data_IF_189411144853
#
_entry.id   IF_189411144853
#
_cell.length_a   1.000
_cell.length_b   1.000
_cell.length_c   1.000
_cell.angle_alpha   90.00
_cell.angle_beta   90.00
_cell.angle_gamma   90.00
#
_symmetry.space_group_name_H-M   'P 1'
#
loop_
_entity.id
_entity.type
_entity.pdbx_description
1 polymer ?
#
# COMPACT_ATOMS: atom_id res chain seq x y z
N UNK A 1 -10.86 -16.20 7.72
CA UNK A 1 -9.92 -15.24 7.02
C UNK A 1 -9.91 -15.91 6.10
N UNK A 2 -9.10 -14.82 4.78
CA UNK A 2 -8.70 -15.75 3.37
C UNK A 2 -7.38 -16.36 4.50
N UNK A 3 -6.88 -17.42 3.48
CA UNK A 3 -5.95 -18.23 3.63
C UNK A 3 -5.10 -17.64 2.16
N UNK A 4 -5.44 -16.85 1.51
CA UNK A 4 -4.38 -16.45 0.37
C UNK A 4 -4.59 -15.47 0.47
N UNK A 5 -3.28 -13.82 0.09
CA UNK A 5 -4.00 -12.64 -0.42
C UNK A 5 -4.86 -12.69 -1.83
N UNK A 6 -4.99 -13.98 -2.54
CA UNK A 6 -5.61 -13.97 -3.83
C UNK A 6 -7.04 -14.11 -3.83
N UNK A 7 -7.23 -14.55 -2.57
CA UNK A 7 -8.83 -15.24 -2.08
C UNK A 7 -9.33 -13.87 -1.79
N UNK A 8 -8.46 -12.89 -0.92
CA UNK A 8 -8.86 -11.22 -0.92
C UNK A 8 -9.14 -10.69 -2.05
N UNK A 9 -8.58 -10.59 -3.21
CA UNK A 9 -8.60 -10.02 -4.50
C UNK A 9 -9.48 -10.69 -5.24
N UNK A 10 -10.39 -12.12 -5.27
CA UNK A 10 -11.26 -12.59 -5.38
C UNK A 10 -12.92 -11.88 -4.63
N UNK A 11 -12.37 -11.56 -3.51
CA UNK A 11 -13.73 -10.86 -2.86
C UNK A 11 -13.95 -9.55 -3.70
N UNK A 12 -13.07 -8.66 -3.84
CA UNK A 12 -12.68 -7.11 -4.21
C UNK A 12 -13.43 -7.88 -5.69
N UNK A 13 -13.01 -8.76 -6.67
CA UNK A 13 -13.82 -8.99 -7.79
C UNK A 13 -15.06 -9.48 -8.21
N UNK A 14 -15.61 -10.30 -6.88
CA UNK A 14 -16.67 -10.37 -6.45
C UNK A 14 -17.76 -9.05 -6.55
N UNK A 15 -17.15 -7.81 -5.74
CA UNK A 15 -18.03 -6.97 -5.06
C UNK A 15 -17.98 -5.73 -7.13
N UNK A 16 -17.24 -5.76 -7.40
CA UNK A 16 -16.73 -5.27 -8.62
C UNK A 16 -18.18 -6.06 -9.90
N UNK A 17 -18.24 -6.80 -9.70
CA UNK A 17 -19.20 -7.76 -10.70
C UNK A 17 -20.71 -7.38 -10.47
N UNK A 18 -20.93 -6.79 -9.93
CA UNK A 18 -22.31 -6.30 -8.96
C UNK A 18 -23.18 -5.39 -10.34
N UNK A 19 -23.07 -6.29 -11.18
CA UNK A 19 -23.82 -5.34 -12.22
C UNK A 19 -25.58 -5.60 -12.01
N UNK A 20 -26.69 -5.19 -12.80
CA UNK A 20 -28.20 -4.90 -12.02
C UNK A 20 -28.39 -6.41 -12.67
N UNK A 21 -29.12 -6.93 -11.23
CA UNK A 21 -29.27 -8.56 -11.36
C UNK A 21 -30.59 -8.71 -12.33
N UNK A 22 -30.13 -9.41 -13.47
CA UNK A 22 -31.33 -9.84 -13.94
C UNK A 22 -32.36 -10.96 -13.91
N UNK A 23 -32.10 -12.04 -12.36
CA UNK A 23 -32.65 -12.79 -12.14
C UNK A 23 -33.12 -12.56 -10.38
N UNK A 24 -34.01 -13.18 -9.94
CA UNK A 24 -34.53 -12.99 -8.64
C UNK A 24 -33.59 -13.48 -7.40
N UNK A 25 -32.69 -14.91 -8.33
CA UNK A 25 -31.59 -15.33 -7.18
C UNK A 25 -30.88 -14.92 -7.20
N UNK A 26 -30.38 -14.22 -8.09
CA UNK A 26 -28.92 -12.57 -8.07
C UNK A 26 -29.30 -11.86 -6.95
N UNK A 27 -30.87 -11.29 -7.12
CA UNK A 27 -30.92 -10.51 -6.29
C UNK A 27 -31.12 -10.92 -4.76
N UNK A 28 -31.36 -12.10 -4.54
CA UNK A 28 -31.20 -12.75 -2.71
C UNK A 28 -29.89 -12.80 -2.69
N UNK A 29 -28.62 -13.35 -3.38
CA UNK A 29 -27.16 -13.43 -3.73
C UNK A 29 -27.10 -11.88 -2.98
N UNK A 30 -27.05 -10.76 -3.77
CA UNK A 30 -26.38 -9.70 -3.38
C UNK A 30 -27.23 -8.80 -2.57
N UNK A 31 -28.48 -9.50 -1.77
CA UNK A 31 -28.54 -9.40 -0.36
C UNK A 31 -27.35 -9.59 0.66
N UNK A 32 -27.11 -10.87 0.35
CA UNK A 32 -25.84 -11.46 1.04
C UNK A 32 -24.99 -10.41 1.04
N UNK A 33 -24.27 -10.38 -0.09
CA UNK A 33 -23.11 -9.30 -0.56
C UNK A 33 -23.33 -7.79 -0.05
N UNK A 34 -24.46 -6.98 0.27
CA UNK A 34 -24.91 -5.71 0.52
C UNK A 34 -24.48 -5.79 2.05
N UNK A 35 -25.48 -7.24 2.60
CA UNK A 35 -25.18 -7.09 4.30
C UNK A 35 -24.36 -7.61 5.11
N UNK A 36 -23.21 -8.26 4.45
CA UNK A 36 -21.84 -8.37 4.65
C UNK A 36 -21.09 -6.44 4.87
N UNK A 37 -21.24 -6.02 3.45
CA UNK A 37 -20.99 -4.76 3.59
C UNK A 37 -21.16 -4.07 4.75
N UNK A 38 -22.69 -3.82 4.94
CA UNK A 38 -23.21 -3.15 6.00
C UNK A 38 -23.02 -3.77 7.77
N UNK A 39 -22.34 -5.12 7.69
CA UNK A 39 -21.50 -5.53 8.81
C UNK A 39 -20.25 -5.06 8.78
N UNK A 40 -19.32 -4.20 8.02
CA UNK A 40 -18.29 -4.03 7.63
C UNK A 40 -17.92 -2.74 8.80
N UNK A 41 -19.30 -2.08 8.21
CA UNK A 41 -18.89 -0.63 9.22
C UNK A 41 -18.28 -0.60 10.58
N UNK A 42 -17.64 0.64 10.94
CA UNK A 42 -17.26 0.54 12.95
C UNK A 42 -17.99 0.16 13.43
N UNK A 43 -17.75 -0.23 14.76
CA UNK A 43 -18.90 -0.22 15.68
C UNK A 43 -18.17 0.41 16.89
N UNK A 44 -18.97 1.53 17.19
CA UNK A 44 -18.45 1.89 18.88
C UNK A 44 -18.96 1.32 20.20
N UNK A 45 -17.53 1.51 20.70
CA UNK A 45 -17.98 0.65 21.87
C UNK A 45 -17.96 1.43 23.17
N UNK A 46 -17.71 1.69 24.58
CA UNK A 46 -18.05 2.21 25.60
C UNK A 46 -16.68 1.61 26.38
N UNK A 47 -15.95 0.44 26.24
CA UNK A 47 -15.26 0.47 26.80
C UNK A 47 -13.78 -0.47 26.65
N UNK A 48 -12.85 -0.59 26.19
CA UNK A 48 -11.95 -0.81 25.28
C UNK A 48 -10.24 -1.83 26.31
N UNK A 49 -9.73 -2.58 25.69
CA UNK A 49 -8.61 -3.19 26.38
C UNK A 49 -7.49 -2.49 26.30
N UNK A 50 -7.79 -1.25 25.08
CA UNK A 50 -6.78 -0.06 24.95
C UNK A 50 -6.64 1.15 26.13
N UNK A 51 -7.56 0.96 27.14
CA UNK A 51 -7.80 2.10 27.76
C UNK A 51 -8.20 1.38 29.42
N UNK A 52 -7.29 0.48 29.61
CA UNK A 52 -7.45 -0.26 31.12
C UNK A 52 -6.62 0.64 31.88
N UNK A 53 -5.61 1.33 31.24
CA UNK A 53 -4.87 2.07 31.90
C UNK A 53 -4.78 3.32 31.20
N UNK A 54 -5.04 4.54 32.00
CA UNK A 54 -4.93 5.94 31.32
C UNK A 54 -4.01 6.78 32.14
N UNK A 55 -3.08 7.34 31.26
CA UNK A 55 -2.02 8.70 32.01
C UNK A 55 -2.11 9.89 31.54
N UNK A 56 -2.57 10.47 31.95
CA UNK A 56 -2.88 12.09 31.98
C UNK A 56 -2.14 13.16 32.34
N UNK A 57 -1.62 12.45 33.31
CA UNK A 57 -0.96 13.40 33.82
C UNK A 57 0.67 13.08 33.69
N UNK A 58 1.34 14.31 33.66
CA UNK A 58 2.61 13.91 32.86
C UNK A 58 2.57 13.00 31.92
N UNK A 59 1.87 12.35 30.84
CA UNK A 59 2.30 11.49 30.04
C UNK A 59 3.76 11.74 29.06
N UNK A 60 5.11 10.37 28.77
CA UNK A 60 5.52 10.28 28.75
C UNK A 60 6.33 9.41 27.69
N UNK A 61 6.63 9.60 26.49
CA UNK A 61 7.39 8.50 25.56
C UNK A 61 8.79 7.77 26.16
N UNK A 62 8.78 7.92 27.33
CA UNK A 62 10.54 7.97 27.66
C UNK A 62 10.76 6.16 28.06
N UNK A 63 9.39 5.57 28.36
CA UNK A 63 8.72 4.46 28.76
C UNK A 63 8.21 3.43 28.08
N UNK A 64 8.56 3.59 26.23
CA UNK A 64 7.80 2.95 25.18
C UNK A 64 9.38 1.96 24.90
N UNK A 65 9.08 0.85 24.49
CA UNK A 65 10.74 0.73 23.48
C UNK A 65 10.63 1.20 22.21
N UNK A 66 10.51 2.64 21.79
CA UNK A 66 10.83 3.21 21.05
C UNK A 66 11.95 3.11 19.71
N UNK A 67 12.10 2.50 18.61
CA UNK A 67 13.70 1.78 18.26
C UNK A 67 14.57 3.10 17.63
N UNK A 68 15.50 3.32 17.22
CA UNK A 68 16.43 3.65 16.72
C UNK A 68 16.92 2.63 15.44
N UNK A 69 16.07 2.73 14.64
CA UNK A 69 16.68 1.04 13.73
C UNK A 69 18.13 1.26 13.20
N UNK A 70 18.83 2.52 12.35
CA UNK A 70 19.93 2.60 12.01
C UNK A 70 20.62 3.79 12.74
N UNK A 71 21.59 3.45 12.46
CA UNK A 71 22.93 4.08 13.20
C UNK A 71 23.09 5.77 12.53
N UNK A 72 22.43 5.90 11.08
CA UNK A 72 22.15 7.39 10.32
C UNK A 72 20.61 7.92 10.80
N UNK A 73 20.14 7.43 11.51
CA UNK A 73 18.67 7.72 12.33
C UNK A 73 18.86 8.79 12.57
N UNK A 74 17.89 10.07 12.44
CA UNK A 74 17.89 11.20 13.18
C UNK A 74 17.16 11.30 14.47
N UNK A 75 16.51 9.32 14.93
CA UNK A 75 16.22 9.85 16.30
C UNK A 75 15.70 8.08 16.31
N UNK A 76 15.07 8.22 17.57
CA UNK A 76 14.11 6.86 17.39
C UNK A 76 12.33 7.15 16.96
N UNK A 77 12.25 5.87 16.36
CA UNK A 77 10.83 6.19 15.43
C UNK A 77 9.87 5.57 15.73
N UNK A 78 8.69 5.88 15.41
CA UNK A 78 7.36 5.03 15.38
C UNK A 78 7.18 4.50 14.52
N UNK A 79 7.30 3.20 14.03
CA UNK A 79 7.46 2.87 12.44
C UNK A 79 6.16 1.94 11.79
N UNK A 80 5.44 1.63 12.90
CA UNK A 80 3.75 1.05 12.50
C UNK A 80 2.84 1.40 13.04
N UNK A 81 2.09 3.23 13.35
CA UNK A 81 1.51 3.35 13.74
C UNK A 81 -0.12 3.95 12.88
N UNK A 82 -0.92 3.49 12.85
CA UNK A 82 -2.16 3.92 12.65
C UNK A 82 -2.36 5.73 13.41
N UNK A 83 -2.14 6.49 12.18
CA UNK A 83 -3.12 8.04 12.82
C UNK A 83 -4.07 8.27 12.19
N UNK A 84 -4.71 8.22 13.39
CA UNK A 84 -6.34 9.12 13.13
C UNK A 84 -6.08 10.47 13.59
N UNK A 85 -7.04 11.03 11.91
CA UNK A 85 -7.70 12.72 11.89
C UNK A 85 -8.67 12.73 11.87
N UNK A 86 -9.41 14.05 12.12
CA UNK A 86 -10.51 14.51 11.32
C UNK A 86 -10.53 15.54 10.95
N UNK A 87 -11.34 16.00 9.81
CA UNK A 87 -11.34 17.03 8.67
C UNK A 87 -11.65 17.90 9.56
N UNK A 88 -11.44 19.10 10.18
CA UNK A 88 -11.90 20.28 10.39
C UNK A 88 -12.68 21.00 9.93
N UNK A 89 -13.33 20.24 8.16
CA UNK A 89 -14.08 21.16 8.11
C UNK A 89 -15.36 20.26 7.73
N UNK A 90 -15.29 18.92 7.48
CA UNK A 90 -16.97 18.20 7.11
C UNK A 90 -16.68 16.70 8.65
N UNK A 91 -15.73 16.62 9.55
CA UNK A 91 -15.54 15.94 10.45
C UNK A 91 -15.43 14.76 9.73
N UNK A 92 -15.33 13.86 8.85
CA UNK A 92 -14.57 13.46 8.29
C UNK A 92 -13.38 12.11 8.82
N UNK A 93 -13.20 11.13 9.02
CA UNK A 93 -12.18 10.48 9.32
C UNK A 93 -11.20 10.09 8.77
N UNK A 94 -9.66 10.29 8.24
CA UNK A 94 -8.91 9.60 7.84
C UNK A 94 -7.73 8.51 8.72
N UNK A 95 -7.56 7.65 8.22
CA UNK A 95 -6.66 7.01 9.37
C UNK A 95 -5.33 6.46 7.88
N UNK A 96 -4.17 6.85 8.68
CA UNK A 96 -3.10 6.46 7.83
C UNK A 96 -1.41 5.93 8.52
N UNK A 97 -0.94 5.33 7.76
CA UNK A 97 0.52 5.11 8.66
C UNK A 97 1.44 5.95 8.03
N UNK A 98 2.16 6.42 9.08
CA UNK A 98 3.37 7.61 8.81
C UNK A 98 4.43 7.47 9.70
N UNK A 99 5.46 7.36 9.87
CA UNK A 99 6.61 7.48 10.72
C UNK A 99 6.34 8.58 11.53
N UNK A 100 6.65 8.17 12.61
CA UNK A 100 6.73 9.74 13.72
C UNK A 100 8.51 9.76 14.29
N UNK A 101 9.16 10.35 14.31
CA UNK A 101 10.58 10.81 15.01
C UNK A 101 9.98 11.29 16.13
N UNK A 102 10.32 10.78 17.39
CA UNK A 102 10.47 10.94 18.80
C UNK A 102 11.27 12.41 18.62
N UNK A 103 10.90 13.64 19.12
CA UNK A 103 12.34 14.58 19.64
C UNK A 103 12.60 14.81 21.01
N UNK A 104 11.46 14.62 22.31
CA UNK A 104 11.68 14.53 22.99
C UNK A 104 10.83 13.47 23.52
N UNK A 105 10.29 13.62 24.70
CA UNK A 105 9.70 12.81 26.12
C UNK A 105 7.82 12.48 25.62
N UNK A 106 7.49 14.64 24.65
CA UNK A 106 5.88 14.56 24.74
C UNK A 106 5.92 14.97 22.89
N UNK A 107 6.63 15.15 22.21
CA UNK A 107 6.69 15.51 21.11
C UNK A 107 7.07 14.61 20.06
N UNK A 108 6.46 14.79 19.02
CA UNK A 108 6.95 13.62 17.84
C UNK A 108 6.62 14.36 16.59
N UNK A 109 7.59 14.39 15.83
CA UNK A 109 7.57 14.40 14.01
C UNK A 109 6.64 13.81 13.48
N UNK A 110 5.49 14.32 12.35
CA UNK A 110 4.42 13.77 11.77
C UNK A 110 5.11 13.94 10.10
N UNK A 111 5.71 13.02 10.01
CA UNK A 111 5.80 12.78 8.28
C UNK A 111 4.79 12.75 7.42
N UNK A 112 3.79 13.67 7.23
CA UNK A 112 2.72 13.52 6.60
C UNK A 112 3.28 13.71 5.03
N UNK A 113 2.66 12.56 3.98
CA UNK A 113 3.00 12.60 2.43
C UNK A 113 1.72 13.19 1.84
N UNK A 114 2.10 14.50 1.22
CA UNK A 114 1.33 15.31 0.50
C UNK A 114 0.24 14.53 -0.14
N UNK A 115 0.06 13.44 -0.97
CA UNK A 115 -0.95 12.51 -1.43
C UNK A 115 -1.73 11.86 -0.49
N UNK A 116 -1.78 12.10 0.92
CA UNK A 116 -2.22 11.35 1.73
C UNK A 116 -3.32 12.02 3.10
N UNK A 117 -4.65 11.73 3.07
CA UNK A 117 -5.60 11.92 3.82
C UNK A 117 -5.36 13.54 5.16
N UNK A 118 -4.23 12.95 6.34
CA UNK A 118 -3.65 13.36 6.82
C UNK A 118 -3.51 15.00 6.60
N UNK A 119 -2.19 15.01 5.47
CA UNK A 119 -1.91 16.22 4.87
C UNK A 119 -3.10 17.26 4.49
N UNK A 120 -4.28 16.48 3.84
CA UNK A 120 -5.14 17.67 3.69
C UNK A 120 -6.47 17.73 4.68
N UNK A 121 -6.32 17.15 5.59
CA UNK A 121 -6.91 17.97 7.36
C UNK A 121 -6.00 18.57 7.46
N UNK A 122 -4.63 18.62 7.49
CA UNK A 122 -3.71 19.32 8.02
C UNK A 122 -3.87 20.79 7.70
N UNK A 123 -3.79 20.57 5.66
CA UNK A 123 -4.03 21.80 5.29
C UNK A 123 -4.97 22.85 5.35
N UNK A 124 -6.44 22.00 5.86
CA UNK A 124 -7.58 22.80 6.14
C UNK A 124 -7.42 23.14 7.80
N UNK A 125 -6.53 22.43 8.27
CA UNK A 125 -6.26 23.38 10.20
C UNK A 125 -5.26 24.14 10.18
N UNK A 126 -4.48 24.61 9.23
CA UNK A 126 -3.58 25.71 8.78
C UNK A 126 -4.30 26.76 7.83
N UNK A 127 -5.07 26.63 7.11
CA UNK A 127 -6.22 27.57 6.77
C UNK A 127 -7.10 28.38 7.65
N UNK A 128 -7.54 27.59 8.46
CA UNK A 128 -8.52 28.19 9.69
C UNK A 128 -7.59 28.44 10.95
N UNK A 129 -6.29 28.12 10.85
CA UNK A 129 -5.52 28.62 12.39
C UNK A 129 -6.17 27.76 13.52
N UNK A 130 -6.64 26.36 13.72
CA UNK A 130 -6.80 25.89 14.25
C UNK A 130 -6.05 24.83 14.47
N UNK A 131 -5.39 24.20 15.97
CA UNK A 131 -4.68 23.18 16.60
C UNK A 131 -6.08 21.91 15.93
N UNK A 132 -5.15 20.93 15.42
CA UNK A 132 -5.69 19.25 14.65
C UNK A 132 -5.59 18.53 15.65
N UNK A 133 -6.41 17.61 16.67
CA UNK A 133 -6.54 16.87 16.94
C UNK A 133 -6.40 15.44 16.85
N UNK A 134 -5.37 14.65 17.28
CA UNK A 134 -4.54 13.62 16.49
C UNK A 134 -4.86 12.39 17.38
N UNK A 135 -5.38 11.10 17.15
CA UNK A 135 -4.65 10.13 17.60
C UNK A 135 -4.02 8.99 17.35
N UNK A 136 -3.05 8.36 18.18
CA UNK A 136 -2.17 7.54 17.49
C UNK A 136 -1.89 6.16 18.18
N UNK A 137 -2.36 4.74 16.88
CA UNK A 137 -2.62 3.70 17.74
C UNK A 137 -1.75 2.60 17.46
N UNK A 138 -1.30 2.23 18.37
CA UNK A 138 -0.09 0.97 18.10
C UNK A 138 -0.72 -0.43 18.38
N UNK A 139 -0.76 -1.21 16.96
CA UNK A 139 -1.67 -2.24 17.47
C UNK A 139 -2.76 -2.68 17.20
N UNK A 140 -3.35 -3.93 17.40
CA UNK A 140 -4.63 -3.79 16.94
C UNK A 140 -5.12 -4.82 15.79
N UNK A 141 -6.30 -5.01 15.03
CA UNK A 141 -6.63 -5.86 13.91
C UNK A 141 -5.66 -5.88 12.80
N UNK A 142 -5.03 -6.65 12.17
CA UNK A 142 -3.85 -6.82 11.18
C UNK A 142 -4.72 -6.23 10.00
N UNK A 143 -6.40 -6.07 9.69
CA UNK A 143 -6.74 -5.57 8.74
C UNK A 143 -6.65 -3.72 8.99
N UNK A 144 -7.03 -3.44 10.61
CA UNK A 144 -7.19 -2.03 10.46
C UNK A 144 -5.77 -1.49 10.36
N UNK A 145 -4.72 -2.15 10.80
CA UNK A 145 -3.03 -1.80 9.96
C UNK A 145 -2.71 -1.80 9.07
N UNK A 146 -3.26 -2.64 7.97
CA UNK A 146 -3.49 -3.15 6.51
C UNK A 146 -4.12 -1.46 6.21
N UNK A 147 -5.13 -1.54 6.75
CA UNK A 147 -6.20 -0.54 5.65
C UNK A 147 -5.67 0.85 5.82
N UNK A 148 -4.91 1.56 6.96
CA UNK A 148 -4.38 2.90 7.22
C UNK A 148 -3.23 2.99 6.49
N UNK A 149 -2.46 1.56 5.65
CA UNK A 149 -1.58 1.85 4.17
C UNK A 149 -2.75 1.79 2.46
N UNK A 150 -3.53 1.05 2.79
CA UNK A 150 -4.30 0.84 1.37
C UNK A 150 -4.24 2.10 0.57
N UNK A 151 -4.41 1.99 -0.76
CA UNK A 151 -4.46 3.01 -1.49
C UNK A 151 -6.30 3.22 -1.98
N UNK A 152 -6.46 4.15 -0.58
CA UNK A 152 -7.98 3.91 -1.01
C UNK A 152 -8.45 5.15 -2.10
N UNK A 153 -9.87 4.93 -2.66
CA UNK A 153 -10.32 6.22 -3.44
C UNK A 153 -10.77 7.23 -2.10
N UNK A 154 -10.90 8.41 -2.57
CA UNK A 154 -11.02 9.47 -1.71
C UNK A 154 -12.68 9.16 -1.46
N UNK A 155 -12.90 9.63 0.38
CA UNK A 155 -14.17 8.93 0.76
C UNK A 155 -14.34 7.67 1.38
N UNK A 156 -13.61 6.93 1.01
CA UNK A 156 -13.54 5.65 1.59
C UNK A 156 -13.33 5.49 2.74
N UNK A 157 -14.08 5.32 3.78
CA UNK A 157 -13.37 5.18 5.55
C UNK A 157 -12.64 3.60 5.54
N UNK A 158 -11.23 4.32 5.97
CA UNK A 158 -10.20 2.84 6.27
C UNK A 158 -10.87 1.63 7.32
N UNK A 159 -12.15 2.41 8.21
CA UNK A 159 -12.19 1.41 9.33
C UNK A 159 -13.26 0.59 8.63
N UNK A 160 -13.95 1.31 7.61
CA UNK A 160 -14.68 0.04 6.60
C UNK A 160 -14.39 -0.85 6.27
N UNK A 161 -13.29 -0.36 5.29
CA UNK A 161 -12.41 -1.23 4.67
C UNK A 161 -12.05 -2.14 5.66
N UNK A 162 -11.48 -1.96 6.68
CA UNK A 162 -10.57 -2.78 7.17
C UNK A 162 -11.76 -3.70 7.98
N UNK A 163 -12.99 -3.56 8.56
CA UNK A 163 -14.13 -4.16 8.77
C UNK A 163 -14.66 -5.07 7.36
N UNK A 164 -14.91 -4.56 6.63
CA UNK A 164 -14.75 -5.86 5.65
C UNK A 164 -13.72 -6.60 5.20
N UNK A 165 -12.43 -6.41 5.44
CA UNK A 165 -11.07 -7.48 5.06
C UNK A 165 -11.19 -8.48 6.46
N UNK A 166 -11.91 -7.79 7.12
CA UNK A 166 -12.13 -8.39 8.78
C UNK A 166 -13.40 -9.83 8.17
N UNK A 167 -14.28 -9.37 7.99
CA UNK A 167 -15.73 -9.38 7.80
C UNK A 167 -16.52 -9.62 8.86
N UNK A 168 -16.05 -8.32 9.70
CA UNK A 168 -16.71 -7.95 11.04
C UNK A 168 -16.39 -6.64 11.17
N UNK A 169 -17.19 -5.30 11.65
CA UNK A 169 -16.91 -4.28 12.27
C UNK A 169 -16.05 -4.26 13.32
N UNK A 170 -14.91 -3.13 12.46
CA UNK A 170 -13.50 -2.54 13.76
C UNK A 170 -14.36 -2.21 15.35
N UNK A 171 -14.23 -2.97 16.23
CA UNK A 171 -14.59 -2.25 17.45
C UNK A 171 -14.14 -1.00 17.56
N UNK A 172 -14.89 0.32 17.72
CA UNK A 172 -13.88 1.55 18.09
C UNK A 172 -14.01 1.93 19.25
N UNK A 173 -13.28 3.08 20.29
CA UNK A 173 -13.87 3.60 21.11
C UNK A 173 -13.29 4.67 21.27
N UNK A 174 -14.04 6.02 21.78
CA UNK A 174 -13.52 7.08 21.78
C UNK A 174 -12.31 7.48 22.74
N UNK A 175 -11.53 8.30 22.09
CA UNK A 175 -10.17 8.84 22.67
C UNK A 175 -10.93 9.67 24.53
N UNK A 176 -10.12 9.37 25.47
CA UNK A 176 -10.08 10.24 26.88
C UNK A 176 -9.64 11.48 26.51
N UNK A 177 -9.25 12.37 25.65
CA UNK A 177 -8.45 13.68 25.82
C UNK A 177 -8.68 14.43 24.42
N UNK A 178 -9.02 13.61 23.38
CA UNK A 178 -9.40 14.08 21.70
C UNK A 178 -10.52 13.53 21.12
N UNK A 179 -11.11 14.62 19.97
CA UNK A 179 -12.73 14.08 19.77
C UNK A 179 -12.33 12.94 18.70
N UNK A 180 -11.38 11.94 19.08
CA UNK A 180 -11.42 10.76 17.95
C UNK A 180 -11.65 9.52 18.32
N UNK A 181 -12.31 8.57 17.35
CA UNK A 181 -12.16 7.34 18.27
C UNK A 181 -11.26 6.44 17.32
N UNK A 182 -10.63 5.47 18.02
CA UNK A 182 -9.68 4.24 17.47
C UNK A 182 -9.67 3.07 17.72
N UNK A 183 -9.48 2.00 17.43
CA UNK A 183 -9.76 0.68 17.54
C UNK A 183 -9.84 0.08 18.94
N UNK A 184 -10.39 -0.14 19.57
CA UNK A 184 -10.59 -0.87 20.65
C UNK A 184 -9.70 -1.82 21.25
N UNK A 185 -9.62 -2.36 20.20
CA UNK A 185 -8.05 -3.29 20.19
C UNK A 185 -7.01 -3.19 20.16
N UNK A 186 -6.42 -1.60 20.09
CA UNK A 186 -5.32 -1.65 19.78
C UNK A 186 -4.18 -1.70 21.14
N UNK A 187 -3.22 -1.80 21.50
CA UNK A 187 -2.14 -2.47 22.36
C UNK A 187 -2.04 -0.95 23.27
N UNK A 188 -1.53 0.45 22.48
CA UNK A 188 -1.29 1.60 22.72
C UNK A 188 -1.99 2.16 21.90
N UNK A 189 -2.49 3.85 22.35
CA UNK A 189 -2.79 4.91 22.19
C UNK A 189 -2.26 5.88 22.40
N UNK A 190 -1.33 7.18 22.07
CA UNK A 190 -1.26 8.45 21.60
C UNK A 190 -2.26 9.11 21.80
N UNK A 191 -2.54 10.32 22.56
CA UNK A 191 -3.73 11.47 22.46
C UNK A 191 -2.95 12.61 22.47
N UNK A 192 -2.98 13.38 21.26
CA UNK A 192 -3.00 14.83 21.54
C UNK A 192 -3.54 15.65 20.33
N UNK A 193 -2.39 16.28 20.05
CA UNK A 193 -2.49 17.56 18.66
C UNK A 193 -1.59 18.05 18.11
N UNK A 194 -1.79 18.40 17.51
CA UNK A 194 -0.83 18.70 15.94
C UNK A 194 -0.86 21.02 15.96
N UNK A 195 -0.20 21.40 16.44
CA UNK A 195 -0.09 22.76 15.84
C UNK A 195 0.03 23.32 14.57
N UNK A 196 -0.80 23.77 13.28
CA UNK A 196 -0.38 23.73 11.85
C UNK A 196 0.59 24.98 11.84
N UNK A 197 1.08 25.78 12.70
CA UNK A 197 2.13 26.77 12.67
C UNK A 197 3.53 26.19 12.87
N UNK A 198 3.19 24.95 13.78
CA UNK A 198 4.50 24.59 14.60
C UNK A 198 5.40 23.62 13.36
N UNK A 199 6.53 24.09 13.09
CA UNK A 199 7.32 22.57 12.41
C UNK A 199 8.78 22.46 13.23
N UNK A 200 9.18 21.22 12.81
CA UNK A 200 10.89 21.13 13.32
C UNK A 200 11.18 20.18 11.95
N UNK A 201 12.39 20.08 12.16
CA UNK A 201 13.00 18.70 11.32
C UNK A 201 13.07 17.73 11.43
N UNK A 202 12.59 16.67 10.76
CA UNK A 202 12.53 15.21 10.89
C UNK A 202 13.60 14.77 10.11
N UNK A 203 14.12 13.84 10.75
CA UNK A 203 14.88 12.73 9.61
C UNK A 203 16.28 13.18 9.96
N UNK A 204 17.50 12.22 9.21
CA UNK A 204 17.32 11.19 8.61
C UNK A 204 16.45 10.26 9.04
N UNK A 205 16.08 9.40 7.65
CA UNK A 205 15.40 8.05 8.38
C UNK A 205 15.55 7.16 7.51
N UNK A 206 16.06 6.22 7.64
CA UNK A 206 16.81 4.71 7.11
C UNK A 206 15.36 4.23 6.34
N UNK A 207 15.11 4.27 5.38
CA UNK A 207 13.59 4.17 4.27
C UNK A 207 13.59 2.95 3.84
N UNK A 208 12.46 2.82 2.92
CA UNK A 208 11.78 0.99 2.34
C UNK A 208 13.14 0.85 0.91
N UNK A 209 13.21 2.48 0.68
CA UNK A 209 14.33 2.19 -0.69
C UNK A 209 15.69 1.61 -0.28
N UNK A 210 16.10 1.19 0.99
CA UNK A 210 17.34 1.11 1.47
C UNK A 210 18.30 2.11 1.46
N UNK A 211 17.78 3.52 1.18
CA UNK A 211 18.46 4.56 1.51
C UNK A 211 17.90 5.98 2.56
N UNK A 212 18.67 6.06 3.05
CA UNK A 212 18.60 7.43 4.21
C UNK A 212 17.69 8.33 3.39
N UNK A 213 16.20 9.06 3.76
CA UNK A 213 15.57 9.93 3.43
C UNK A 213 16.09 11.30 3.70
N UNK A 214 15.54 12.57 3.14
CA UNK A 214 16.65 13.53 3.28
C UNK A 214 15.71 14.22 4.77
N UNK A 215 16.53 14.85 5.61
CA UNK A 215 16.33 15.43 6.82
C UNK A 215 14.91 16.78 6.23
N UNK A 216 14.15 16.91 6.96
CA UNK A 216 12.90 18.26 6.48
C UNK A 216 12.63 18.82 7.50
N UNK A 217 11.98 20.10 7.09
CA UNK A 217 10.32 20.24 8.07
C UNK A 217 9.06 19.56 8.24
N UNK A 218 8.85 19.43 9.30
CA UNK A 218 7.09 18.77 9.32
C UNK A 218 6.32 19.12 10.32
N UNK A 219 5.59 19.05 10.96
CA UNK A 219 4.39 19.15 11.79
C UNK A 219 4.82 18.32 12.80
N UNK A 220 4.34 19.40 14.07
CA UNK A 220 5.35 18.39 15.67
C UNK A 220 3.80 18.11 16.66
N UNK A 221 3.63 16.94 16.70
CA UNK A 221 2.38 16.21 17.42
C UNK A 221 2.76 16.72 18.74
N UNK A 222 2.37 17.03 20.00
CA UNK A 222 2.26 17.11 21.16
C UNK A 222 1.11 15.61 21.95
N UNK A 223 2.45 15.03 22.71
CA UNK A 223 1.21 14.18 23.59
C UNK A 223 0.48 15.05 24.63
N UNK A 224 -0.53 14.36 24.79
CA UNK A 224 -2.00 14.69 26.01
C UNK A 224 -1.91 13.78 26.47
N UNK A 225 -2.10 12.94 26.21
CA UNK A 225 -2.55 11.39 26.84
C UNK A 225 -1.81 10.31 26.41
N UNK A 226 -1.66 9.04 27.27
CA UNK A 226 -1.12 7.56 26.90
C UNK A 226 -2.27 7.24 27.23
N UNK A 227 -2.87 6.12 26.56
CA UNK A 227 -3.93 4.85 27.24
C UNK A 227 -3.39 3.82 26.67
N UNK A 228 -3.57 2.53 27.15
CA UNK A 228 -2.96 1.10 26.89
C UNK A 228 -3.78 0.29 27.91
N UNK A 229 -3.49 -1.04 27.17
CA UNK A 229 -3.50 -2.73 28.08
C UNK A 229 -2.99 -2.13 29.10
N UNK A 230 -3.43 -3.62 30.44
CA UNK A 230 -2.14 -3.64 31.25
C UNK A 230 -0.96 -3.81 30.96
N UNK A 231 -0.75 -5.68 29.88
CA UNK A 231 0.42 -5.60 29.35
C UNK A 231 0.39 -5.40 28.06
N UNK A 232 0.81 -4.05 27.61
CA UNK A 232 0.85 -3.89 25.85
C UNK A 232 1.83 -4.58 25.16
N UNK A 233 1.27 -4.88 24.37
CA UNK A 233 2.88 -5.23 23.17
C UNK A 233 2.76 -4.01 22.45
N UNK A 234 4.21 -3.43 22.31
CA UNK A 234 4.57 -2.40 21.29
C UNK A 234 5.16 -3.38 19.88
N UNK A 235 4.41 -3.35 18.92
CA UNK A 235 4.29 -3.77 17.74
C UNK A 235 5.41 -2.28 17.25
N UNK A 236 6.05 -2.70 16.51
CA UNK A 236 7.13 -2.17 15.58
C UNK A 236 7.97 -2.83 14.44
N UNK A 237 8.28 -2.30 13.58
CA UNK A 237 9.35 -2.83 11.79
C UNK A 237 10.23 -2.42 11.77
N UNK A 238 10.89 -2.88 11.13
CA UNK A 238 12.59 -2.19 10.74
C UNK A 238 12.05 -1.72 9.26
N UNK A 239 12.25 -0.50 9.16
CA UNK A 239 11.55 -0.40 7.41
C UNK A 239 13.94 -0.24 7.06
N UNK A 240 13.25 -0.53 5.99
CA UNK A 240 14.93 -0.73 5.45
C UNK A 240 15.18 -1.37 4.27
N UNK A 241 15.88 -1.94 3.43
CA UNK A 241 16.08 -2.34 2.00
C UNK A 241 15.22 -4.18 2.11
N UNK A 242 14.62 -4.09 0.72
CA UNK A 242 13.56 -4.89 1.02
C UNK A 242 14.44 -6.82 1.08
N UNK A 243 13.92 -7.30 1.44
CA UNK A 243 12.20 -7.70 1.97
C UNK A 243 12.24 -7.35 3.21
N UNK A 244 10.96 -5.99 3.74
CA UNK A 244 10.97 -5.69 4.71
C UNK A 244 9.44 -5.32 5.03
N UNK A 245 8.50 -4.83 5.86
CA UNK A 245 7.49 -5.24 5.79
C UNK A 245 6.42 -4.45 4.63
N UNK A 246 7.29 -2.98 4.06
CA UNK A 246 6.66 -2.43 2.77
C UNK A 246 6.35 -2.96 2.00
N UNK A 247 7.59 -4.57 1.51
CA UNK A 247 7.40 -5.47 0.42
C UNK A 247 6.27 -6.17 0.84
N UNK A 248 5.87 -6.75 1.73
CA UNK A 248 4.36 -7.55 2.37
C UNK A 248 2.66 -6.87 2.03
N UNK A 249 3.15 -5.51 2.35
CA UNK A 249 1.79 -4.63 2.36
C UNK A 249 1.63 -4.34 0.91
N UNK A 250 2.86 -4.07 0.36
CA UNK A 250 2.99 -3.86 -0.48
C UNK A 250 2.37 -4.96 -1.85
N UNK A 251 2.86 -6.40 -1.44
CA UNK A 251 1.97 -7.53 -2.11
C UNK A 251 0.42 -7.49 -1.54
N UNK A 252 0.22 -7.31 -0.47
CA UNK A 252 -1.45 -7.38 -0.49
C UNK A 252 -2.18 -6.26 -0.91
N UNK A 253 -1.05 -4.98 -1.57
CA UNK A 253 -2.30 -3.99 -1.82
C UNK A 253 -1.88 -4.50 -3.68
N UNK A 254 -1.21 -5.20 -4.40
CA UNK A 254 -1.41 -5.48 -5.57
C UNK A 254 -2.51 -6.95 -5.94
N UNK A 255 -2.14 -7.56 -4.69
CA UNK A 255 -3.61 -9.03 -5.15
C UNK A 255 -4.98 -8.41 -4.52
N UNK A 256 -4.60 -7.52 -3.45
CA UNK A 256 -6.43 -6.44 -3.55
C UNK A 256 -6.68 -6.09 -4.59
N UNK A 257 -5.91 -5.19 -4.65
CA UNK A 257 -6.45 -3.87 -5.83
C UNK A 257 -6.09 -4.41 -7.59
N UNK A 258 -5.39 -5.36 -7.96
CA UNK A 258 -5.52 -6.33 -9.45
C UNK A 258 -7.44 -6.47 -9.99
N UNK A 259 -7.87 -6.97 -9.35
CA UNK A 259 -9.24 -6.94 -9.69
C UNK A 259 -9.80 -5.51 -10.34
N UNK A 260 -9.15 -4.13 -9.27
CA UNK A 260 -9.84 -3.17 -10.25
C UNK A 260 -9.05 -2.97 -11.15
N UNK A 261 -7.66 -3.21 -11.26
CA UNK A 261 -7.15 -2.92 -12.57
C UNK A 261 -7.82 -3.33 -13.78
N UNK A 262 -7.57 -4.69 -13.32
CA UNK A 262 -8.21 -5.87 -14.55
C UNK A 262 -9.76 -5.23 -15.13
N UNK A 263 -10.62 -4.45 -14.19
CA UNK A 263 -11.73 -3.80 -14.60
C UNK A 263 -11.63 -2.60 -15.70
N UNK A 264 -10.63 -1.99 -15.23
CA UNK A 264 -10.30 -0.77 -15.88
C UNK A 264 -9.88 -1.28 -17.16
N UNK A 265 -8.63 -2.33 -17.21
CA UNK A 265 -7.76 -2.68 -18.46
C UNK A 265 -7.76 -4.14 -18.36
N UNK A 266 -8.64 -4.51 -18.92
CA UNK A 266 -9.10 -6.26 -18.85
C UNK A 266 -8.04 -7.33 -20.06
N UNK A 267 -7.53 -6.19 -20.44
CA UNK A 267 -6.03 -7.22 -21.36
C UNK A 267 -5.49 -7.61 -20.38
N UNK A 268 -5.10 -6.58 -19.08
CA UNK A 268 -3.91 -7.35 -18.02
C UNK A 268 -4.81 -8.64 -17.24
N UNK A 269 -3.48 -10.02 -17.32
CA UNK A 269 -3.60 -11.22 -16.70
C UNK A 269 -3.15 -11.40 -15.61
N UNK A 270 -2.26 -10.78 -15.13
CA UNK A 270 -1.53 -10.88 -13.82
C UNK A 270 -0.24 -9.70 -13.42
N UNK A 271 0.35 -9.30 -12.69
CA UNK A 271 0.72 -7.94 -11.88
C UNK A 271 1.70 -8.46 -10.94
N UNK A 272 3.01 -7.97 -10.83
CA UNK A 272 4.12 -8.17 -9.83
C UNK A 272 4.78 -6.69 -9.50
N UNK A 273 4.80 -6.58 -7.89
CA UNK A 273 5.55 -5.44 -7.63
C UNK A 273 6.67 -5.89 -6.46
N UNK A 274 7.51 -6.40 -7.55
CA UNK A 274 8.88 -7.58 -6.84
C UNK A 274 9.84 -6.41 -5.50
N UNK A 275 10.17 -7.28 -4.92
CA UNK A 275 10.99 -6.64 -3.58
C UNK A 275 12.03 -6.11 -4.42
N UNK A 276 12.58 -6.51 -5.57
CA UNK A 276 14.17 -5.84 -6.27
C UNK A 276 13.40 -4.62 -6.55
N UNK A 277 12.28 -3.71 -7.10
CA UNK A 277 11.88 -3.08 -7.13
C UNK A 277 11.44 -1.91 -6.33
N UNK A 278 11.70 -2.46 -4.82
CA UNK A 278 11.03 -1.48 -3.94
C UNK A 278 9.37 -0.72 -3.91
N UNK A 279 8.48 -2.47 -4.61
CA UNK A 279 7.39 -2.40 -4.92
C UNK A 279 6.78 -1.52 -5.44
N UNK A 280 7.58 0.01 -5.58
CA UNK A 280 6.96 1.20 -6.58
C UNK A 280 7.88 1.31 -8.07
N UNK A 281 9.23 0.73 -7.80
CA UNK A 281 10.16 1.44 -8.85
C UNK A 281 10.33 0.29 -9.72
N UNK A 282 9.76 -0.44 -9.34
CA UNK A 282 9.49 -1.80 -10.48
C UNK A 282 7.96 -2.40 -11.01
N UNK A 283 7.27 -2.51 -11.74
CA UNK A 283 5.76 -3.07 -11.60
C UNK A 283 6.00 -3.78 -13.02
N UNK A 284 5.85 -5.43 -13.12
CA UNK A 284 5.89 -6.47 -14.34
C UNK A 284 4.45 -6.58 -14.30
N UNK A 285 4.01 -6.38 -15.59
CA UNK A 285 2.40 -6.44 -15.95
C UNK A 285 2.58 -7.38 -17.50
N UNK A 286 1.36 -8.68 -16.94
CA UNK A 286 1.51 -10.04 -18.45
C UNK A 286 -0.04 -9.25 -18.95
N UNK A 287 -0.40 -8.95 -20.15
CA UNK A 287 -1.41 -8.94 -20.62
C UNK A 287 -1.64 -9.38 -22.32
N UNK A 288 -3.00 -9.86 -22.48
CA UNK A 288 -3.05 -10.11 -23.67
C UNK A 288 -3.29 -9.24 -24.79
N UNK A 289 -1.93 -9.69 -25.34
CA UNK A 289 -1.73 -8.09 -26.47
C UNK A 289 -2.94 -8.10 -27.50
N UNK A 290 -3.57 -7.56 -28.19
CA UNK A 290 -4.29 -7.55 -29.59
C UNK A 290 -3.91 -6.30 -30.57
N UNK A 291 -3.15 -5.91 -30.56
CA UNK A 291 -3.11 -4.79 -31.72
C UNK A 291 -1.58 -3.79 -31.18
N UNK A 292 -1.03 -2.81 -32.26
CA UNK A 292 0.38 -2.87 -31.95
C UNK A 292 -0.14 -1.56 -31.06
N UNK A 293 1.25 -1.66 -29.96
CA UNK A 293 0.90 -0.08 -28.81
C UNK A 293 0.28 -0.68 -28.09
N UNK A 294 -0.65 -1.80 -27.86
CA UNK A 294 -1.12 -2.26 -26.76
C UNK A 294 -0.87 -2.15 -25.44
N UNK A 295 0.44 -2.29 -25.33
CA UNK A 295 1.61 -2.55 -24.01
C UNK A 295 1.86 -1.04 -23.57
N UNK A 296 1.81 -0.14 -24.82
CA UNK A 296 2.01 1.20 -24.37
C UNK A 296 1.34 1.93 -23.93
N UNK A 297 -0.56 1.58 -24.18
CA UNK A 297 -1.84 1.80 -23.57
C UNK A 297 -1.87 1.81 -22.11
N UNK A 298 -1.49 0.54 -21.75
CA UNK A 298 -1.36 -0.22 -20.20
C UNK A 298 0.13 0.60 -19.10
N UNK A 299 1.04 1.14 -20.26
CA UNK A 299 2.08 1.76 -19.22
C UNK A 299 1.01 3.47 -18.95
N UNK A 300 0.64 3.80 -20.05
CA UNK A 300 0.16 5.23 -19.67
C UNK A 300 -1.40 5.30 -19.12
N UNK A 301 -2.02 4.28 -19.09
CA UNK A 301 -2.85 3.99 -17.96
C UNK A 301 -2.41 3.72 -17.04
N UNK A 302 -1.63 2.86 -16.27
CA UNK A 302 -0.89 2.53 -15.04
C UNK A 302 -0.17 3.71 -14.44
N UNK A 303 0.24 4.66 -15.00
CA UNK A 303 1.07 5.67 -14.39
C UNK A 303 -0.18 7.02 -14.77
N UNK A 304 -1.61 6.70 -15.24
CA UNK A 304 -1.92 7.89 -14.59
C UNK A 304 -3.21 7.28 -13.99
N UNK A 305 -3.01 5.93 -13.40
CA UNK A 305 -3.93 5.57 -11.97
C UNK A 305 -3.29 5.71 -10.74
N UNK A 306 -4.07 6.76 -9.86
CA UNK A 306 -4.24 6.96 -8.57
C UNK A 306 -2.49 7.02 -7.96
N UNK A 307 -2.19 6.11 -7.08
CA UNK A 307 -1.08 6.25 -6.63
C UNK A 307 -0.09 4.94 -7.37
N UNK A 308 -0.36 4.38 -8.17
CA UNK A 308 -0.10 4.03 -9.41
C UNK A 308 1.34 4.91 -10.47
N UNK A 309 0.73 5.96 -10.25
CA UNK A 309 1.69 7.05 -10.84
C UNK A 309 3.17 7.37 -10.18
N UNK A 310 3.13 6.77 -8.95
CA UNK A 310 4.50 6.92 -8.52
C UNK A 310 5.37 5.37 -9.00
N UNK A 311 4.82 4.82 -10.01
CA UNK A 311 5.06 3.70 -10.43
C UNK A 311 6.78 4.13 -11.64
N UNK A 312 7.70 3.69 -11.49
CA UNK A 312 9.17 4.32 -12.10
C UNK A 312 9.12 3.17 -13.35
N UNK A 313 9.20 2.31 -13.33
CA UNK A 313 9.82 1.30 -14.34
C UNK A 313 8.64 0.14 -14.78
N UNK A 314 8.00 0.19 -15.96
CA UNK A 314 7.34 -0.48 -15.77
C UNK A 314 7.53 -1.25 -17.19
N UNK A 315 7.72 -3.34 -16.68
CA UNK A 315 7.69 -3.90 -17.97
C UNK A 315 6.80 -4.96 -18.64
N UNK A 316 6.13 -4.55 -19.29
CA UNK A 316 4.93 -5.49 -19.88
C UNK A 316 5.41 -6.75 -20.99
N UNK A 317 5.15 -8.03 -20.62
CA UNK A 317 4.96 -9.25 -21.19
C UNK A 317 3.94 -9.47 -21.70
N UNK A 318 4.19 -10.75 -22.48
CA UNK A 318 2.97 -11.33 -23.05
C UNK A 318 1.63 -12.33 -22.02
N UNK A 319 0.99 -12.77 -21.95
CA UNK A 319 0.05 -12.97 -20.95
C UNK A 319 0.48 -14.77 -20.24
N UNK A 320 1.37 -15.36 -21.49
CA UNK A 320 1.63 -16.39 -20.80
C UNK A 320 2.82 -16.22 -19.70
N UNK A 321 3.17 -15.10 -19.68
CA UNK A 321 4.80 -15.16 -19.11
C UNK A 321 4.78 -15.43 -17.48
N UNK A 322 4.80 -15.79 -16.60
CA UNK A 322 4.87 -15.75 -15.16
C UNK A 322 5.75 -14.52 -14.43
N UNK A 323 4.32 -13.43 -14.46
CA UNK A 323 5.42 -12.05 -13.57
C UNK A 323 6.45 -11.93 -12.53
N UNK A 324 5.94 -13.42 -11.42
CA UNK A 324 6.52 -13.74 -10.31
C UNK A 324 8.36 -14.64 -10.52
N UNK A 325 8.44 -15.10 -11.88
CA UNK A 325 9.39 -15.27 -12.18
C UNK A 325 10.13 -14.42 -12.90
N UNK A 326 11.01 -13.28 -11.65
CA UNK A 326 11.94 -12.13 -12.61
C UNK A 326 13.12 -12.89 -13.23
N UNK A 327 13.42 -14.59 -13.48
CA UNK A 327 14.46 -14.89 -14.00
C UNK A 327 13.98 -15.32 -15.61
N UNK A 328 12.80 -15.77 -16.07
CA UNK A 328 12.18 -15.66 -16.65
C UNK A 328 11.52 -13.79 -17.76
N UNK A 329 10.84 -13.17 -16.60
CA UNK A 329 10.81 -12.02 -16.93
C UNK A 329 11.98 -10.92 -17.45
N UNK A 330 13.06 -11.30 -17.01
CA UNK A 330 14.25 -10.67 -17.66
C UNK A 330 15.08 -10.94 -18.68
N UNK A 331 14.77 -12.71 -19.37
CA UNK A 331 14.92 -13.37 -20.42
C UNK A 331 14.27 -12.57 -21.16
N UNK A 332 12.86 -12.21 -21.27
CA UNK A 332 11.86 -12.04 -22.11
C UNK A 332 12.73 -10.47 -22.25
N UNK A 333 12.41 -9.72 -20.84
CA UNK A 333 12.92 -7.99 -21.10
C UNK A 333 14.13 -7.82 -21.90
N UNK A 334 14.85 -8.93 -21.81
CA UNK A 334 16.19 -8.33 -22.90
C UNK A 334 16.29 -9.26 -24.22
N UNK A 335 15.72 -10.12 -24.27
CA UNK A 335 15.63 -10.79 -25.56
C UNK A 335 14.40 -10.72 -26.91
N UNK A 336 13.28 -9.95 -25.81
CA UNK A 336 11.91 -9.65 -26.98
C UNK A 336 11.92 -7.94 -27.40
N UNK A 337 12.64 -7.17 -27.26
CA UNK A 337 12.85 -6.08 -27.20
C UNK A 337 14.01 -5.65 -28.65
N UNK A 338 12.84 -4.33 -29.12
CA UNK A 338 14.74 -3.40 -29.89
C UNK A 338 14.34 -2.23 -28.92
N UNK A 339 15.53 -1.65 -28.21
CA UNK A 339 14.99 -0.18 -27.59
C UNK A 339 14.54 0.74 -28.50
N UNK A 340 14.98 0.93 -29.43
CA UNK A 340 14.23 1.98 -30.24
C UNK A 340 13.02 2.24 -30.68
N UNK A 341 12.40 0.69 -30.53
CA UNK A 341 10.93 0.52 -30.56
C UNK A 341 10.34 0.23 -29.12
N UNK A 342 10.47 -0.16 -28.60
CA UNK A 342 9.80 -0.80 -27.25
C UNK A 342 10.23 -0.22 -26.18
N UNK A 343 11.43 0.83 -26.01
CA UNK A 343 11.00 1.32 -24.96
C UNK A 343 9.72 2.88 -25.04
N UNK A 344 9.66 2.97 -23.93
CA UNK A 344 8.96 4.10 -23.50
C UNK A 344 9.57 5.14 -22.40
N UNK A 345 10.08 6.16 -22.73
CA UNK A 345 10.70 7.01 -22.43
C UNK A 345 9.74 8.70 -21.67
N UNK A 346 9.23 8.87 -20.37
CA UNK A 346 8.50 10.12 -19.99
C UNK A 346 8.79 10.66 -18.86
N UNK A 347 8.32 11.83 -18.56
CA UNK A 347 8.55 12.66 -17.45
C UNK A 347 7.35 12.05 -16.47
N UNK A 348 7.18 12.44 -15.37
CA UNK A 348 6.03 12.09 -14.12
C UNK A 348 6.49 12.40 -12.90
N UNK A 349 5.01 12.48 -12.30
CA UNK A 349 5.16 12.13 -10.84
C UNK A 349 6.22 11.14 -10.22
N UNK A 350 6.95 11.35 -9.02
CA UNK A 350 8.01 10.41 -8.80
C UNK A 350 7.51 9.89 -7.44
N UNK A 351 7.99 9.05 -6.72
CA UNK A 351 7.98 9.02 -4.80
C UNK A 351 8.81 9.71 -4.39
N UNK A 352 8.35 10.95 -3.18
CA UNK A 352 9.17 11.45 -2.14
C UNK A 352 10.58 10.80 -2.03
N UNK A 353 10.54 9.93 -1.73
CA UNK A 353 12.02 8.94 -1.56
C UNK A 353 12.78 8.48 -2.55
N UNK A 354 12.71 8.86 -3.46
CA UNK A 354 13.32 8.60 -4.97
C UNK A 354 14.19 9.24 -5.39
N UNK A 355 15.79 8.81 -4.32
CA UNK A 355 17.06 9.64 -4.65
C UNK A 355 17.40 9.98 -5.60
N UNK A 356 17.29 9.29 -7.40
CA UNK A 356 17.55 9.20 -8.57
C UNK A 356 16.50 9.79 -9.49
N UNK A 357 15.38 10.52 -8.85
CA UNK A 357 14.47 11.33 -9.59
C UNK A 357 15.32 12.89 -9.85
N UNK A 358 14.87 12.84 -11.14
CA UNK A 358 15.82 14.51 -11.58
C UNK A 358 15.33 15.83 -11.02
N UNK A 359 14.12 15.62 -10.08
CA UNK A 359 13.77 16.71 -9.27
C UNK A 359 13.26 16.12 -8.19
N UNK A 360 12.85 16.47 -6.95
CA UNK A 360 11.88 15.76 -5.77
C UNK A 360 10.95 15.91 -6.50
N UNK A 361 10.15 15.00 -6.46
CA UNK A 361 8.63 14.11 -6.76
C UNK A 361 8.47 14.24 -8.21
N UNK A 362 9.82 14.63 -9.10
CA UNK A 362 9.36 14.43 -10.74
C UNK A 362 10.47 14.18 -10.93
N UNK A 363 10.26 13.56 -12.63
CA UNK A 363 11.48 12.45 -13.05
C UNK A 363 10.88 11.64 -13.91
N UNK A 364 12.36 10.94 -14.67
CA UNK A 364 11.63 10.00 -15.62
C UNK A 364 11.18 8.69 -15.45
N UNK A 365 10.28 8.68 -16.06
CA UNK A 365 9.92 7.14 -16.01
C UNK A 365 10.20 6.16 -17.20
N UNK A 366 10.58 4.91 -17.20
CA UNK A 366 10.67 4.02 -17.84
C UNK A 366 9.53 3.12 -18.21
N UNK A 367 9.40 2.57 -19.88
CA UNK A 367 8.35 1.33 -19.94
C UNK A 367 8.84 0.70 -20.95
N UNK A 368 8.98 -0.65 -20.50
CA UNK A 368 9.45 -1.78 -21.75
C UNK A 368 8.26 -2.32 -22.19
N UNK A 369 8.26 -2.54 -23.61
CA UNK A 369 7.22 -3.66 -24.75
C UNK A 369 8.50 -4.67 -24.68
N UNK A 370 8.32 -5.29 -23.67
CA UNK A 370 8.68 -7.18 -23.62
C UNK A 370 7.86 -8.30 -24.11
N UNK A 371 6.38 -7.79 -24.82
CA UNK A 371 5.63 -8.58 -25.32
C UNK A 371 5.96 -8.99 -26.54
N UNK A 372 5.61 -10.28 -26.75
CA UNK A 372 5.72 -11.06 -28.24
C UNK A 372 5.83 -10.26 -29.27
N UNK A 373 5.96 -10.10 -30.36
CA UNK A 373 5.87 -9.08 -31.61
C UNK A 373 5.28 -9.73 -32.78
N UNK A 374 4.37 -9.05 -33.65
CA UNK A 374 3.65 -9.76 -34.66
C UNK A 374 4.10 -8.63 -36.02
N UNK A 375 3.63 -9.14 -37.08
CA UNK A 375 4.13 -8.88 -38.11
C UNK A 375 3.75 -6.86 -37.82
N UNK A 376 2.33 -7.11 -37.80
CA UNK A 376 1.87 -5.34 -37.49
C UNK A 376 2.35 -4.73 -36.38
N UNK A 377 3.38 -5.06 -35.76
CA UNK A 377 4.56 -4.56 -34.81
C UNK A 377 6.03 -3.57 -35.60
N UNK A 378 5.84 -4.08 -36.69
CA UNK A 378 6.51 -3.82 -37.44
C UNK A 378 8.03 -4.57 -37.97
N UNK A 379 7.98 -5.51 -37.56
CA UNK A 379 8.73 -6.93 -37.56
C UNK A 379 9.17 -7.15 -39.30
N UNK A 380 10.51 -6.97 -39.20
CA UNK A 380 10.85 -7.74 -40.50
C UNK A 380 10.45 -9.32 -41.31
N UNK A 381 10.25 -9.58 -40.21
CA UNK A 381 10.33 -11.46 -39.95
C UNK A 381 9.32 -11.72 -39.38
N UNK A 382 8.68 -13.09 -39.40
CA UNK A 382 8.19 -13.49 -38.45
C UNK A 382 8.49 -13.98 -36.81
N UNK A 383 7.84 -13.98 -36.12
CA UNK A 383 8.55 -14.25 -34.52
C UNK A 383 8.67 -15.57 -34.82
N UNK A 384 9.60 -15.88 -33.87
CA UNK A 384 9.88 -17.16 -34.29
C UNK A 384 9.31 -18.26 -33.02
N UNK A 385 9.32 -19.89 -33.09
CA UNK A 385 8.68 -20.79 -31.42
C UNK A 385 9.72 -20.47 -30.73
N UNK A 386 9.14 -20.36 -29.65
CA UNK A 386 10.14 -20.76 -28.47
C UNK A 386 10.13 -22.22 -28.43
N UNK A 387 11.47 -22.94 -28.12
CA UNK A 387 12.18 -23.96 -27.69
C UNK A 387 10.98 -25.02 -26.70
N UNK A 388 10.43 -25.78 -26.80
CA UNK A 388 9.80 -26.52 -26.14
C UNK A 388 9.38 -28.15 -26.25
N UNK A 389 9.73 -28.14 -24.85
CA UNK A 389 9.51 -30.25 -25.03
C UNK A 389 7.81 -30.42 -25.10
N UNK A 390 7.61 -31.20 -26.08
CA UNK A 390 6.53 -31.97 -26.37
C UNK A 390 6.15 -32.58 -25.78
N UNK A 391 4.84 -32.63 -25.09
CA UNK A 391 3.88 -32.89 -23.69
C UNK A 391 4.17 -34.81 -24.13
N UNK A 392 4.08 -35.61 -25.04
CA UNK A 392 4.52 -37.02 -25.17
C UNK A 392 6.19 -37.15 -24.51
N UNK A 393 6.93 -36.46 -25.07
CA UNK A 393 7.98 -36.61 -24.09
C UNK A 393 8.26 -35.99 -22.55
N UNK A 394 7.52 -34.60 -21.93
CA UNK A 394 7.72 -34.50 -21.02
C UNK A 394 7.03 -35.79 -20.75
N UNK A 395 6.07 -36.42 -20.89
CA UNK A 395 4.89 -37.63 -20.14
C UNK A 395 5.91 -38.74 -20.22
N UNK A 396 6.55 -39.05 -21.22
CA UNK A 396 7.42 -39.91 -21.12
C UNK A 396 8.58 -39.69 -20.38
N UNK A 397 9.25 -38.49 -19.96
CA UNK A 397 10.53 -38.24 -18.95
C UNK A 397 9.85 -38.28 -17.32
N UNK A 398 8.48 -38.33 -16.94
CA UNK A 398 7.94 -38.16 -16.27
C UNK A 398 7.76 -39.20 -15.56
N UNK A 399 7.62 -40.34 -16.44
CA UNK A 399 7.25 -41.61 -16.13
C UNK A 399 8.69 -42.42 -15.51
N UNK A 400 9.73 -42.04 -16.25
CA UNK A 400 11.06 -42.72 -16.11
C UNK A 400 12.03 -42.00 -14.82
N UNK A 401 11.11 -41.05 -14.80
CA UNK A 401 12.06 -40.09 -13.49
C UNK A 401 12.94 -41.51 -12.67
N UNK A 402 12.16 -41.98 -12.01
CA UNK A 402 12.95 -42.89 -10.71
C UNK A 402 14.05 -43.66 -11.55
N UNK A 403 14.17 -44.06 -13.20
CA UNK A 403 15.33 -44.60 -13.62
C UNK A 403 16.62 -43.66 -13.95
N UNK A 404 16.47 -42.36 -13.85
CA UNK A 404 17.70 -41.51 -13.99
C UNK A 404 18.44 -41.03 -12.84
N UNK A 405 18.47 -41.88 -11.66
CA UNK A 405 19.20 -41.49 -10.53
C UNK A 405 19.34 -40.28 -10.08
N UNK A 406 18.09 -39.46 -10.07
CA UNK A 406 18.47 -38.31 -9.96
C UNK A 406 17.56 -37.48 -8.77
#
# INVERSE_FOLDING_TARGET
GAERLDDLGARVAKLLELRMPGSMFEKLRKLGDLFDLAKAGPKRVRSAPCQEVVVTDHPSLAGLPILKCWPGDGGRYITLPMVFTRDPATGARNVGMYRLQVYDDQTLGMHWQIHKGSAEHQRVAEERREPMEVAIALGGPPAAIYAGSAPLPPGVDEMVFAGWLRGAGVPMVPCRTVHVDVPAEAEIVLEGWVDPAERRVEGPFGDHTGYYSLAREYPVFHLKAITHRKNPIYPTTIVGRPPQEDYWLGKATERIFLPIIRMMLPEVVDMNMPAEGVFHNLVIVSIKKRYPGHARKVMYALWGLGLMMLAKNIVVVSDHVNVHDLSEVAWRATGNIDPRRDLVIVDGPMDDLDHAALRHRFGGKLGVDATEKTETDGIGQPWPEEIVMTEDIRALVTRRWAEYGL
#
